data_IF_637955065183
#
_entry.id   IF_637955065183
#
_cell.length_a   1.000
_cell.length_b   1.000
_cell.length_c   1.000
_cell.angle_alpha   90.00
_cell.angle_beta   90.00
_cell.angle_gamma   90.00
#
_symmetry.space_group_name_H-M   'P 1'
#
loop_
_entity.id
_entity.type
_entity.pdbx_description
1 polymer ?
#
# COMPACT_ATOMS: atom_id res chain seq x y z
N UNK A 1 23.86 -12.33 47.34
CA UNK A 1 22.45 -12.29 46.90
C UNK A 1 22.66 -14.36 46.77
N UNK A 2 22.27 -15.01 46.99
CA UNK A 2 22.23 -16.24 46.49
C UNK A 2 21.60 -16.70 44.73
N UNK A 3 22.31 -17.48 44.49
CA UNK A 3 21.81 -17.77 43.02
C UNK A 3 20.83 -18.65 43.43
N UNK A 4 19.21 -18.16 42.83
CA UNK A 4 18.11 -19.13 42.52
C UNK A 4 18.29 -20.40 42.18
N UNK A 5 18.71 -21.67 42.83
CA UNK A 5 18.66 -22.89 42.02
C UNK A 5 17.21 -23.32 41.23
N UNK A 6 17.49 -23.17 40.21
CA UNK A 6 15.96 -23.49 39.27
C UNK A 6 15.76 -24.72 39.06
N UNK A 7 14.91 -25.71 39.18
CA UNK A 7 13.72 -26.95 39.22
C UNK A 7 14.80 -27.32 37.59
N UNK A 8 15.71 -27.85 37.23
CA UNK A 8 16.11 -28.76 35.92
C UNK A 8 14.89 -28.54 35.23
N UNK A 9 13.34 -29.77 35.55
CA UNK A 9 12.43 -30.73 35.00
C UNK A 9 11.91 -28.85 34.50
N UNK A 10 12.02 -27.89 34.87
CA UNK A 10 10.58 -26.41 34.46
C UNK A 10 11.36 -26.34 33.06
N UNK A 11 10.54 -26.72 31.91
CA UNK A 11 11.18 -26.55 30.51
C UNK A 11 10.65 -25.21 29.78
N UNK A 12 9.79 -24.13 30.57
CA UNK A 12 9.61 -22.80 30.32
C UNK A 12 11.12 -21.90 31.10
N UNK A 13 11.15 -22.57 32.43
CA UNK A 13 12.85 -22.00 33.35
C UNK A 13 13.79 -22.37 32.53
N UNK A 14 14.13 -23.40 31.63
CA UNK A 14 15.08 -23.64 30.76
C UNK A 14 15.32 -22.79 29.71
N UNK A 15 14.36 -22.56 28.81
CA UNK A 15 13.90 -22.25 27.46
C UNK A 15 14.22 -20.68 28.62
N UNK A 16 13.99 -20.20 29.42
CA UNK A 16 14.10 -18.33 29.51
C UNK A 16 15.72 -18.44 30.13
N UNK A 17 15.91 -19.54 30.38
CA UNK A 17 17.95 -19.44 30.43
C UNK A 17 18.65 -19.40 29.37
N UNK A 18 18.09 -20.47 28.31
CA UNK A 18 18.88 -20.44 26.82
C UNK A 18 18.71 -19.12 26.29
N UNK A 19 17.27 -18.46 26.13
CA UNK A 19 17.39 -17.62 25.47
C UNK A 19 17.97 -16.46 26.67
N UNK A 20 18.26 -16.32 27.92
CA UNK A 20 18.92 -15.44 29.16
C UNK A 20 17.75 -14.04 28.98
N UNK A 21 16.26 -14.31 29.17
CA UNK A 21 15.16 -13.99 29.47
C UNK A 21 15.07 -13.66 31.04
N UNK A 22 14.69 -12.24 31.61
CA UNK A 22 13.85 -12.19 33.13
C UNK A 22 12.35 -12.92 33.24
N UNK A 23 12.04 -12.44 32.19
CA UNK A 23 10.90 -13.60 32.06
C UNK A 23 10.03 -14.11 30.72
N UNK A 24 9.92 -15.06 31.24
CA UNK A 24 8.62 -16.01 29.68
C UNK A 24 7.41 -17.13 29.58
N UNK A 25 7.01 -16.66 28.58
CA UNK A 25 5.99 -17.45 28.52
C UNK A 25 5.62 -17.48 27.18
N UNK A 26 5.08 -18.60 26.85
CA UNK A 26 4.63 -18.80 25.43
C UNK A 26 3.36 -18.42 24.88
N UNK A 27 2.78 -17.33 25.87
CA UNK A 27 1.49 -17.03 25.31
C UNK A 27 1.68 -15.62 25.56
N UNK A 28 1.13 -15.10 24.37
CA UNK A 28 0.79 -13.59 24.10
C UNK A 28 -0.58 -13.06 23.89
N UNK A 29 -1.32 -12.42 25.25
CA UNK A 29 -3.00 -12.14 24.65
C UNK A 29 -3.15 -11.53 23.50
N UNK A 30 -2.33 -10.96 22.57
CA UNK A 30 -2.34 -10.11 21.35
C UNK A 30 -2.58 -10.51 20.37
N UNK A 31 -1.84 -12.14 20.24
CA UNK A 31 -1.75 -12.73 19.09
C UNK A 31 -2.46 -14.21 19.33
N UNK A 32 -2.32 -14.48 20.37
CA UNK A 32 -2.84 -16.47 20.73
C UNK A 32 -3.97 -16.66 21.16
N UNK A 33 -4.89 -16.31 20.54
CA UNK A 33 -6.31 -16.61 20.89
C UNK A 33 -6.69 -18.04 20.85
N UNK A 34 -5.49 -18.78 19.62
CA UNK A 34 -6.17 -20.02 18.88
C UNK A 34 -5.11 -21.09 19.75
N UNK A 35 -4.46 -20.88 20.68
CA UNK A 35 -2.75 -21.12 20.43
C UNK A 35 -2.70 -22.10 22.13
N UNK A 36 -3.97 -21.77 22.86
CA UNK A 36 -4.54 -22.72 24.45
C UNK A 36 -5.77 -22.56 24.43
N UNK A 37 -6.41 -23.63 23.96
CA UNK A 37 -8.25 -23.64 24.37
C UNK A 37 -8.24 -23.68 25.37
N UNK A 38 -7.92 -23.68 26.89
CA UNK A 38 -7.92 -23.91 28.29
C UNK A 38 -7.48 -22.19 28.85
N UNK A 39 -7.09 -21.13 27.94
CA UNK A 39 -6.82 -19.80 28.95
C UNK A 39 -7.71 -19.17 28.37
N UNK A 40 -8.56 -18.83 29.05
CA UNK A 40 -9.86 -17.82 28.72
C UNK A 40 -9.68 -16.19 29.29
N UNK A 41 -8.57 -16.05 30.48
CA UNK A 41 -8.28 -15.01 31.59
C UNK A 41 -6.42 -14.81 31.34
N UNK A 42 -6.49 -13.49 31.51
CA UNK A 42 -4.76 -13.21 32.02
C UNK A 42 -4.38 -14.17 32.96
N UNK A 43 -5.61 -14.43 34.36
CA UNK A 43 -4.84 -14.68 35.26
C UNK A 43 -4.39 -16.24 35.58
N UNK A 44 -4.53 -16.63 34.33
CA UNK A 44 -4.50 -18.36 34.07
C UNK A 44 -2.78 -19.04 33.26
N UNK A 45 -2.44 -17.53 32.65
CA UNK A 45 -1.35 -17.48 32.05
C UNK A 45 0.09 -18.42 32.81
N UNK A 46 0.35 -19.04 32.60
CA UNK A 46 1.24 -20.36 33.33
C UNK A 46 3.11 -18.72 32.40
N UNK A 47 3.63 -18.77 33.30
CA UNK A 47 4.97 -18.51 32.89
C UNK A 47 6.08 -18.31 34.07
N UNK A 48 7.45 -18.12 33.34
CA UNK A 48 8.53 -18.21 34.36
C UNK A 48 9.51 -16.76 34.65
N UNK A 49 9.59 -16.24 36.06
CA UNK A 49 10.23 -15.55 35.91
C UNK A 49 11.67 -15.56 37.09
N UNK A 50 12.71 -14.83 36.57
CA UNK A 50 14.02 -15.37 37.54
C UNK A 50 13.97 -14.98 38.85
N UNK A 51 12.95 -14.38 39.57
CA UNK A 51 12.90 -13.96 41.21
C UNK A 51 12.09 -14.98 41.76
N UNK A 52 11.39 -16.18 40.61
CA UNK A 52 10.70 -17.25 41.50
C UNK A 52 11.13 -18.60 41.22
N UNK A 53 11.29 -19.54 41.84
CA UNK A 53 12.13 -20.63 41.70
C UNK A 53 11.69 -21.63 40.48
N UNK A 54 10.31 -21.43 40.39
CA UNK A 54 9.71 -22.15 39.33
C UNK A 54 8.77 -21.50 38.39
N UNK A 55 8.66 -22.23 37.60
CA UNK A 55 7.23 -21.31 36.62
C UNK A 55 5.94 -21.71 37.22
N UNK A 56 5.23 -20.42 37.21
CA UNK A 56 3.74 -20.58 38.18
C UNK A 56 2.86 -20.19 37.21
N UNK A 57 1.16 -20.00 37.75
CA UNK A 57 0.38 -19.79 37.00
C UNK A 57 0.14 -17.97 37.69
N UNK A 58 -0.03 -16.89 37.06
CA UNK A 58 -0.22 -15.50 37.01
C UNK A 58 -0.98 -15.32 38.45
N UNK A 59 -2.31 -15.58 38.41
CA UNK A 59 -3.29 -15.78 39.49
C UNK A 59 -2.88 -16.26 40.19
N UNK A 60 -1.93 -17.61 40.84
CA UNK A 60 -1.64 -17.56 41.98
C UNK A 60 -0.35 -16.55 42.51
N UNK A 61 0.83 -16.01 41.77
CA UNK A 61 1.69 -15.42 42.05
C UNK A 61 1.01 -14.31 42.71
N UNK A 62 0.32 -13.80 41.53
CA UNK A 62 -0.89 -12.15 41.92
C UNK A 62 -1.53 -12.90 43.40
N UNK A 63 -2.10 -13.87 43.65
CA UNK A 63 -2.58 -13.89 45.01
C UNK A 63 -1.89 -14.38 46.06
N UNK A 64 -0.70 -14.80 46.10
CA UNK A 64 0.61 -15.52 46.84
C UNK A 64 0.48 -14.74 48.04
N UNK A 65 -0.07 -14.79 49.50
CA UNK A 65 0.46 -13.91 50.35
C UNK A 65 1.81 -14.10 50.87
N UNK A 66 2.83 -14.89 50.39
CA UNK A 66 3.77 -15.41 51.05
C UNK A 66 4.84 -14.73 50.52
N UNK A 67 4.60 -14.32 49.25
CA UNK A 67 5.42 -13.30 47.96
C UNK A 67 5.36 -12.09 48.84
N UNK A 68 6.09 -11.01 48.94
CA UNK A 68 5.80 -9.47 49.47
C UNK A 68 5.49 -9.05 48.66
N UNK A 69 4.24 -8.15 48.67
CA UNK A 69 3.61 -7.06 47.28
C UNK A 69 4.25 -6.26 46.62
N UNK A 70 5.80 -6.27 47.47
CA UNK A 70 6.70 -5.32 46.36
C UNK A 70 7.43 -6.47 45.31
N UNK A 71 7.39 -7.56 45.52
CA UNK A 71 8.21 -8.34 44.83
C UNK A 71 7.15 -9.02 43.92
N UNK A 72 5.85 -9.24 43.91
CA UNK A 72 4.60 -9.26 43.05
C UNK A 72 4.43 -8.06 42.46
N UNK A 73 4.55 -7.29 42.30
CA UNK A 73 4.24 -5.49 41.43
C UNK A 73 5.61 -5.61 40.70
N UNK A 74 6.77 -6.18 40.68
CA UNK A 74 7.97 -6.05 40.18
C UNK A 74 7.96 -7.24 38.93
N UNK A 75 7.57 -8.57 39.48
CA UNK A 75 6.73 -9.74 38.73
C UNK A 75 6.02 -9.51 37.33
N UNK A 76 4.97 -9.22 37.73
CA UNK A 76 3.93 -8.80 36.68
C UNK A 76 4.54 -7.41 36.03
N UNK A 77 5.39 -6.44 36.51
CA UNK A 77 5.54 -5.72 35.56
C UNK A 77 6.62 -6.04 34.51
N UNK A 78 7.26 -6.70 34.78
CA UNK A 78 8.22 -7.47 34.10
C UNK A 78 7.70 -8.32 32.70
N UNK A 79 6.32 -8.92 33.46
CA UNK A 79 5.87 -9.78 32.64
C UNK A 79 5.29 -9.02 31.52
N UNK A 80 4.16 -7.99 32.01
CA UNK A 80 3.80 -7.11 31.15
C UNK A 80 4.97 -6.08 29.93
N UNK A 81 5.72 -5.59 30.68
CA UNK A 81 7.37 -5.15 29.66
C UNK A 81 7.79 -6.10 28.79
N UNK A 82 7.22 -7.65 29.24
CA UNK A 82 7.93 -8.61 27.80
C UNK A 82 6.60 -8.75 26.72
N UNK A 83 5.94 -9.14 27.05
CA UNK A 83 4.26 -8.83 26.50
C UNK A 83 4.09 -7.35 25.59
N UNK A 84 4.64 -5.99 26.05
CA UNK A 84 5.08 -4.84 25.08
C UNK A 84 5.94 -4.92 24.44
N UNK A 85 7.13 -6.05 24.43
CA UNK A 85 8.51 -5.96 23.78
C UNK A 85 8.07 -6.93 22.60
N UNK A 86 7.44 -8.32 23.21
CA UNK A 86 6.72 -9.14 22.14
C UNK A 86 6.03 -8.73 21.20
N UNK A 87 4.78 -7.49 21.51
CA UNK A 87 3.88 -7.23 20.48
C UNK A 87 4.87 -6.13 19.30
N UNK A 88 5.43 -5.56 20.09
CA UNK A 88 5.69 -4.19 19.20
C UNK A 88 6.96 -4.96 18.06
N UNK A 89 8.03 -5.95 18.56
CA UNK A 89 9.05 -6.77 17.75
C UNK A 89 8.23 -7.45 16.40
N UNK A 90 6.86 -8.49 17.11
CA UNK A 90 5.99 -8.80 16.00
C UNK A 90 4.96 -7.77 14.82
N UNK A 91 4.77 -7.23 15.90
CA UNK A 91 4.11 -5.75 14.72
C UNK A 91 5.00 -5.04 13.92
N UNK A 92 5.84 -4.49 14.09
CA UNK A 92 7.26 -4.45 13.36
C UNK A 92 7.65 -5.50 12.19
N UNK A 93 7.55 -6.41 12.28
CA UNK A 93 7.88 -7.31 11.97
C UNK A 93 7.07 -7.72 10.60
N UNK A 94 5.56 -8.15 10.86
CA UNK A 94 4.75 -7.88 9.82
C UNK A 94 4.50 -6.72 9.17
N UNK A 95 4.32 -5.70 9.72
CA UNK A 95 4.87 -4.21 9.16
C UNK A 95 5.86 -4.23 8.23
N UNK A 96 6.88 -4.45 8.41
CA UNK A 96 8.47 -4.70 7.30
C UNK A 96 7.96 -5.44 6.29
N UNK A 97 7.37 -7.25 6.62
CA UNK A 97 6.98 -8.00 5.91
C UNK A 97 5.90 -7.52 4.95
N UNK A 98 5.34 -6.61 5.38
CA UNK A 98 3.88 -6.18 4.60
C UNK A 98 4.32 -5.04 3.62
N UNK A 99 5.21 -4.26 3.74
CA UNK A 99 6.05 -3.17 3.08
C UNK A 99 6.68 -3.74 2.20
N UNK A 100 7.43 -4.68 2.40
CA UNK A 100 8.70 -5.76 1.54
C UNK A 100 7.45 -6.29 0.49
N UNK A 101 6.35 -7.35 0.59
CA UNK A 101 5.56 -7.80 -0.18
C UNK A 101 4.46 -6.81 -1.10
N UNK A 102 4.51 -5.58 -0.60
CA UNK A 102 3.76 -4.62 -1.36
C UNK A 102 4.82 -3.85 -2.15
N UNK A 103 5.22 -4.54 -3.46
CA UNK A 103 5.95 -4.02 -3.94
C UNK A 103 6.36 -2.73 -4.55
N UNK A 104 7.74 -2.35 -3.69
CA UNK A 104 7.91 -1.18 -3.85
C UNK A 104 7.58 -0.42 -5.28
N UNK A 105 6.20 0.29 -5.38
CA UNK A 105 6.18 1.11 -6.42
C UNK A 105 7.50 2.36 -6.43
N UNK A 106 8.33 1.92 -6.48
CA UNK A 106 9.11 3.24 -7.51
C UNK A 106 8.26 3.44 -8.37
N UNK A 107 7.61 4.65 -7.80
CA UNK A 107 6.53 5.72 -8.91
C UNK A 107 7.94 6.24 -9.65
N UNK A 108 9.14 6.41 -9.44
CA UNK A 108 10.51 6.96 -10.31
C UNK A 108 10.37 5.93 -11.63
N UNK A 109 9.58 4.85 -11.90
CA UNK A 109 9.79 4.24 -12.88
C UNK A 109 8.69 4.18 -13.97
N UNK A 110 7.38 4.64 -13.75
CA UNK A 110 6.41 5.05 -14.35
C UNK A 110 6.35 6.28 -14.96
N UNK A 111 6.27 6.19 -16.64
CA UNK A 111 6.66 7.41 -17.04
C UNK A 111 5.73 8.20 -16.90
N UNK A 112 5.88 9.65 -17.00
CA UNK A 112 4.71 10.78 -16.53
C UNK A 112 4.21 11.16 -18.07
N UNK A 113 3.76 11.01 -18.79
CA UNK A 113 3.25 11.17 -20.08
C UNK A 113 2.73 13.07 -19.89
N UNK A 114 3.24 13.81 -20.78
CA UNK A 114 3.42 15.03 -20.79
C UNK A 114 1.98 15.79 -21.84
N UNK A 115 1.32 16.49 -21.23
CA UNK A 115 0.51 17.40 -21.98
C UNK A 115 0.80 18.15 -23.14
N UNK A 116 1.57 18.39 -23.70
CA UNK A 116 2.03 18.79 -24.53
C UNK A 116 2.13 18.46 -26.27
N UNK A 117 1.91 16.64 -25.93
CA UNK A 117 1.68 16.28 -27.61
C UNK A 117 0.11 16.11 -27.50
N UNK A 118 -0.82 16.34 -26.51
CA UNK A 118 -2.40 16.49 -26.70
C UNK A 118 -2.90 17.72 -27.00
N UNK A 119 -2.03 18.82 -27.12
CA UNK A 119 -2.07 20.53 -27.77
C UNK A 119 -1.75 20.11 -28.90
N UNK A 120 -0.43 19.63 -29.23
CA UNK A 120 -0.54 19.16 -30.41
C UNK A 120 -1.17 18.52 -31.42
N UNK A 121 -1.81 17.41 -31.15
CA UNK A 121 -2.86 16.87 -31.98
C UNK A 121 -4.12 17.34 -31.95
N UNK A 122 -4.52 18.08 -30.65
CA UNK A 122 -5.78 18.56 -30.59
C UNK A 122 -6.15 20.03 -31.74
N UNK A 123 -4.66 20.38 -32.24
CA UNK A 123 -4.57 21.41 -33.00
C UNK A 123 -4.40 20.79 -33.97
N UNK A 124 -3.47 20.15 -35.08
CA UNK A 124 -3.62 19.39 -35.81
C UNK A 124 -4.87 19.01 -36.86
N UNK A 125 -5.83 18.16 -35.44
CA UNK A 125 -7.10 18.51 -35.87
C UNK A 125 -8.25 19.44 -36.13
N UNK A 126 -8.06 19.98 -35.07
CA UNK A 126 -8.88 21.28 -35.38
C UNK A 126 -8.35 21.97 -36.64
N UNK A 127 -7.42 22.07 -37.03
CA UNK A 127 -6.82 23.22 -38.49
C UNK A 127 -7.43 21.67 -39.56
N UNK A 128 -7.06 20.72 -39.23
CA UNK A 128 -7.48 19.83 -40.87
C UNK A 128 -9.05 19.80 -40.63
N UNK A 129 -10.13 19.77 -39.80
CA UNK A 129 -11.27 20.14 -39.63
C UNK A 129 -11.76 21.42 -40.29
N UNK A 130 -10.70 22.51 -40.11
CA UNK A 130 -11.26 23.58 -40.62
C UNK A 130 -10.62 24.01 -41.95
N UNK A 131 -10.32 23.32 -42.43
CA UNK A 131 -9.22 23.24 -43.72
C UNK A 131 -10.42 22.17 -44.71
N UNK A 132 -11.14 20.99 -43.58
CA UNK A 132 -12.00 20.09 -44.51
C UNK A 132 -13.31 21.10 -44.70
N UNK A 133 -13.74 21.87 -43.91
CA UNK A 133 -14.97 22.58 -44.45
C UNK A 133 -15.48 23.78 -45.84
N UNK A 134 -13.93 23.38 -46.06
CA UNK A 134 -13.54 24.57 -47.69
C UNK A 134 -14.04 25.80 -47.00
N UNK A 135 -13.78 26.48 -45.72
CA UNK A 135 -14.33 28.03 -44.82
C UNK A 135 -13.78 28.98 -46.04
N UNK A 136 -14.78 29.47 -47.02
CA UNK A 136 -14.39 30.87 -47.29
C UNK A 136 -13.72 31.98 -47.71
N UNK A 137 -13.81 32.25 -45.95
CA UNK A 137 -13.38 33.39 -45.42
C UNK A 137 -11.78 33.36 -45.43
N UNK A 138 -11.29 32.11 -45.50
CA UNK A 138 -9.58 31.65 -45.47
C UNK A 138 -9.01 32.41 -47.02
N UNK A 139 -9.61 31.99 -48.05
CA UNK A 139 -9.28 32.71 -49.26
C UNK A 139 -9.30 33.73 -49.30
N UNK A 140 -9.86 35.30 -48.78
CA UNK A 140 -9.93 36.16 -48.28
C UNK A 140 -8.72 36.95 -47.84
N UNK A 141 -7.96 36.26 -46.74
CA UNK A 141 -6.71 36.10 -46.44
C UNK A 141 -5.45 36.74 -46.99
N UNK A 142 -5.37 38.07 -47.57
CA UNK A 142 -3.69 38.05 -48.15
C UNK A 142 -2.72 37.08 -47.98
N UNK A 143 -2.10 36.85 -46.72
CA UNK A 143 -1.08 36.22 -46.26
C UNK A 143 -1.48 34.67 -46.66
N UNK A 144 -2.24 34.06 -46.65
CA UNK A 144 -2.58 32.72 -46.70
C UNK A 144 -3.65 32.34 -48.06
N UNK A 145 -3.90 33.15 -48.67
CA UNK A 145 -4.43 32.55 -49.64
C UNK A 145 -4.02 31.83 -50.65
N UNK A 146 -3.15 31.52 -50.89
CA UNK A 146 -2.56 31.20 -52.37
C UNK A 146 -2.42 29.86 -51.76
N UNK A 147 -1.78 29.60 -50.54
CA UNK A 147 -1.42 28.37 -49.63
C UNK A 147 -3.00 27.47 -49.35
N UNK A 148 -4.08 28.29 -49.55
CA UNK A 148 -5.24 27.95 -48.83
C UNK A 148 -6.27 27.33 -49.95
N UNK A 149 -5.91 27.98 -51.68
CA UNK A 149 -6.49 28.07 -52.55
C UNK A 149 -6.31 26.42 -53.24
N UNK A 150 -4.81 26.22 -53.06
CA UNK A 150 -3.30 25.17 -53.35
C UNK A 150 -4.03 23.83 -52.71
N UNK A 151 -4.28 24.12 -51.27
CA UNK A 151 -5.04 23.35 -50.16
C UNK A 151 -6.06 22.63 -51.06
N UNK A 152 -6.72 23.52 -51.23
CA UNK A 152 -8.34 23.18 -51.66
C UNK A 152 -8.44 22.60 -52.65
N UNK A 153 -7.64 22.56 -54.32
CA UNK A 153 -7.53 21.99 -55.11
C UNK A 153 -6.83 20.54 -54.79
N UNK A 154 -6.07 20.75 -54.22
CA UNK A 154 -5.40 19.44 -53.54
C UNK A 154 -6.72 18.10 -53.39
N UNK A 155 -7.17 18.97 -52.68
CA UNK A 155 -8.58 17.69 -51.25
C UNK A 155 -9.60 18.00 -52.30
N UNK A 156 -9.40 18.46 -53.83
CA UNK A 156 -10.53 17.89 -54.45
C UNK A 156 -10.23 16.51 -55.02
N UNK A 157 -8.91 15.93 -55.23
CA UNK A 157 -8.73 14.35 -55.31
C UNK A 157 -9.85 13.56 -54.23
N UNK A 158 -10.31 12.95 -54.80
CA UNK A 158 -11.24 12.17 -53.27
C UNK A 158 -10.25 10.81 -52.27
N UNK A 159 -9.15 10.86 -53.03
CA UNK A 159 -8.36 10.25 -52.31
C UNK A 159 -7.38 11.12 -51.45
N UNK A 160 -6.83 12.55 -51.30
CA UNK A 160 -6.56 13.11 -50.40
C UNK A 160 -7.48 13.60 -49.45
N UNK A 161 -8.50 14.04 -50.06
CA UNK A 161 -9.85 14.12 -48.78
C UNK A 161 -9.76 12.76 -48.14
N UNK A 162 -9.78 11.85 -48.23
CA UNK A 162 -9.88 10.60 -47.62
C UNK A 162 -8.87 10.93 -46.67
N UNK A 163 -7.84 10.84 -47.10
CA UNK A 163 -6.48 10.85 -45.99
C UNK A 163 -6.56 12.06 -44.84
N UNK A 164 -6.82 12.88 -45.72
CA UNK A 164 -7.21 14.20 -44.37
C UNK A 164 -8.57 13.91 -43.65
N UNK A 165 -9.70 12.87 -43.92
CA UNK A 165 -10.37 12.51 -43.16
C UNK A 165 -9.85 11.38 -42.15
N UNK A 166 -9.12 10.56 -42.43
CA UNK A 166 -8.80 10.06 -41.75
C UNK A 166 -7.21 10.19 -41.11
N UNK A 167 -6.91 11.55 -41.22
CA UNK A 167 -5.93 12.80 -40.30
C UNK A 167 -6.48 12.96 -39.22
N UNK A 168 -7.88 13.36 -39.12
CA UNK A 168 -8.88 14.19 -38.27
C UNK A 168 -9.27 12.77 -37.46
N UNK A 169 -9.27 11.65 -37.90
CA UNK A 169 -10.12 10.53 -36.94
C UNK A 169 -9.05 10.05 -36.21
N UNK A 170 -7.99 9.90 -36.85
CA UNK A 170 -6.91 8.90 -35.90
C UNK A 170 -5.75 10.74 -35.29
N UNK A 171 -6.32 11.99 -35.30
CA UNK A 171 -6.12 12.77 -34.16
C UNK A 171 -6.79 12.44 -32.83
N UNK A 172 -7.81 12.36 -33.43
CA UNK A 172 -8.87 12.28 -32.33
C UNK A 172 -8.66 11.03 -31.33
N UNK A 173 -8.29 9.60 -32.11
CA UNK A 173 -8.37 8.74 -31.32
C UNK A 173 -6.71 8.75 -30.80
N UNK A 174 -5.68 9.58 -30.95
CA UNK A 174 -4.45 9.49 -30.32
C UNK A 174 -4.71 10.83 -29.12
N UNK A 175 -5.39 11.89 -29.26
CA UNK A 175 -5.78 12.10 -28.00
C UNK A 175 -6.61 11.40 -27.06
N UNK A 176 -7.61 11.04 -27.59
CA UNK A 176 -8.32 10.24 -26.09
C UNK A 176 -7.89 9.25 -25.38
N UNK A 177 -6.62 8.38 -26.33
CA UNK A 177 -5.51 7.85 -26.06
C UNK A 177 -5.04 7.85 -24.84
N UNK A 178 -4.04 9.02 -25.37
CA UNK A 178 -2.69 9.89 -24.60
C UNK A 178 -3.43 10.63 -22.66
N UNK A 179 -4.93 10.86 -22.96
CA UNK A 179 -5.88 11.23 -21.81
C UNK A 179 -5.91 10.09 -20.67
N UNK A 180 -6.61 8.76 -21.58
CA UNK A 180 -6.63 7.83 -20.80
C UNK A 180 -5.38 7.06 -20.49
N UNK A 181 -4.14 7.09 -21.37
CA UNK A 181 -3.34 6.04 -20.52
C UNK A 181 -2.80 7.07 -19.53
N UNK A 182 -2.56 8.77 -19.86
CA UNK A 182 -2.07 9.45 -18.69
C UNK A 182 -3.11 9.25 -17.24
N UNK A 183 -4.54 9.36 -17.46
CA UNK A 183 -4.91 8.89 -16.20
C UNK A 183 -5.38 7.85 -15.20
N UNK A 184 -4.82 6.88 -16.50
CA UNK A 184 -4.57 5.37 -15.95
C UNK A 184 -3.01 5.03 -15.22
N UNK A 185 -1.96 5.86 -15.87
CA UNK A 185 -0.70 6.06 -15.12
C UNK A 185 -0.34 6.57 -14.15
N UNK A 186 -1.49 8.28 -14.35
CA UNK A 186 -1.59 8.72 -12.60
C UNK A 186 -2.33 7.87 -11.75
N UNK A 187 -3.25 7.01 -11.36
CA UNK A 187 -4.43 6.59 -11.25
C UNK A 187 -3.38 5.27 -10.06
N UNK A 188 -2.64 4.52 -10.90
CA UNK A 188 -1.92 3.44 -10.44
C UNK A 188 -0.35 4.05 -9.71
N UNK A 189 -0.01 5.48 -10.17
CA UNK A 189 0.95 6.40 -9.62
C UNK A 189 0.44 6.43 -7.82
N UNK A 190 -0.80 7.01 -8.21
CA UNK A 190 -1.27 7.26 -6.76
C UNK A 190 -1.69 6.01 -5.93
N UNK A 191 -1.96 4.90 -6.33
CA UNK A 191 -2.63 3.05 -5.41
C UNK A 191 -0.84 3.47 -4.91
N UNK A 192 -0.04 3.36 -5.82
CA UNK A 192 1.34 2.86 -4.89
C UNK A 192 1.22 3.34 -3.80
N UNK A 193 1.48 4.81 -3.89
CA UNK A 193 2.44 5.97 -2.81
C UNK A 193 1.19 5.72 -2.01
N UNK A 194 -0.01 5.75 -2.41
CA UNK A 194 -1.23 5.66 -1.01
C UNK A 194 -1.18 4.14 -0.58
N UNK A 195 -0.59 3.57 -0.89
CA UNK A 195 -0.76 1.76 -0.20
C UNK A 195 0.42 2.09 0.95
N UNK A 196 1.20 1.99 0.86
CA UNK A 196 2.26 2.54 1.67
C UNK A 196 1.75 3.50 2.81
N UNK A 197 1.51 4.48 2.32
CA UNK A 197 1.22 6.00 3.51
C UNK A 197 -0.31 4.68 4.58
N UNK A 198 -1.50 3.93 3.55
CA UNK A 198 -2.21 3.89 4.21
C UNK A 198 -1.63 2.44 5.36
N UNK A 199 -1.00 1.44 4.58
CA UNK A 199 -0.34 0.42 5.45
C UNK A 199 0.62 1.41 6.65
N UNK A 200 1.35 2.18 6.73
CA UNK A 200 1.95 3.14 8.11
C UNK A 200 0.21 3.70 8.64
N UNK A 201 -0.44 4.11 7.91
CA UNK A 201 -1.62 4.75 9.11
C UNK A 201 -2.28 3.92 9.95
N UNK A 202 -2.49 2.38 9.21
CA UNK A 202 -2.97 1.17 9.86
C UNK A 202 -2.28 0.66 10.67
N UNK A 203 -1.02 0.36 10.82
CA UNK A 203 -0.20 -0.42 11.27
C UNK A 203 0.06 1.10 12.96
N UNK A 204 -0.56 2.33 12.50
CA UNK A 204 -0.29 3.43 13.47
C UNK A 204 -1.41 3.33 14.50
N UNK A 205 -2.73 2.74 13.85
CA UNK A 205 -3.74 2.53 14.68
C UNK A 205 -4.32 1.50 15.24
N UNK A 206 -3.37 0.68 15.14
CA UNK A 206 -2.82 -1.25 15.45
C UNK A 206 -1.88 -0.69 16.98
N UNK A 207 -0.91 0.21 16.61
CA UNK A 207 -0.61 0.53 17.41
C UNK A 207 -0.63 1.31 18.92
N UNK A 208 -1.48 2.44 18.39
CA UNK A 208 -2.40 3.57 19.33
C UNK A 208 -3.59 2.40 19.92
N UNK A 209 -4.24 1.69 19.44
CA UNK A 209 -5.06 0.64 19.80
C UNK A 209 -4.40 -0.19 21.15
N UNK A 210 -3.70 -0.56 20.52
CA UNK A 210 -2.12 -1.59 21.32
C UNK A 210 -1.98 -0.48 22.61
N UNK A 211 -1.64 0.56 22.54
CA UNK A 211 -1.18 0.88 23.74
C UNK A 211 -2.06 1.63 25.02
N UNK A 212 -3.65 1.63 24.08
CA UNK A 212 -4.48 2.17 25.33
C UNK A 212 -5.19 0.76 25.78
N UNK A 213 -5.02 -0.47 25.17
CA UNK A 213 -5.33 -2.08 25.96
C UNK A 213 -4.24 -2.23 26.71
N UNK A 214 -3.29 -2.20 26.53
CA UNK A 214 -2.24 -2.54 27.73
C UNK A 214 -2.03 -1.67 28.51
N UNK A 215 -2.74 -0.32 28.72
CA UNK A 215 -3.18 0.40 29.69
C UNK A 215 -3.79 -0.47 30.62
N UNK A 216 -5.14 -0.68 30.17
CA UNK A 216 -5.63 -1.24 31.01
C UNK A 216 -5.54 -2.16 31.43
N UNK A 217 -5.20 -3.69 30.89
CA UNK A 217 -4.36 -4.98 31.40
C UNK A 217 -3.34 -4.90 32.26
N UNK A 218 -1.98 -3.90 32.31
CA UNK A 218 -1.38 -3.03 33.37
C UNK A 218 -2.04 -3.18 34.48
N UNK A 219 -2.88 -2.08 34.22
CA UNK A 219 -3.73 -1.49 35.61
C UNK A 219 -4.47 -2.44 36.15
N UNK A 220 -5.10 -3.42 35.43
CA UNK A 220 -5.74 -4.61 35.95
C UNK A 220 -5.07 -5.29 36.57
N UNK A 221 -3.97 -5.98 36.19
CA UNK A 221 -3.00 -6.67 37.27
C UNK A 221 -2.31 -6.51 37.84
N UNK A 222 -2.16 -4.98 38.03
CA UNK A 222 -1.50 -4.24 38.99
C UNK A 222 -2.61 -4.57 40.29
N UNK A 223 -3.75 -3.63 39.78
CA UNK A 223 -5.06 -3.99 41.31
C UNK A 223 -5.17 -5.22 41.57
N UNK A 224 -5.12 -6.03 40.92
CA UNK A 224 -5.45 -7.77 40.98
C UNK A 224 -4.10 -7.76 42.39
N UNK A 225 -3.05 -7.60 41.97
CA UNK A 225 -1.98 -7.30 43.23
C UNK A 225 -2.30 -7.10 44.51
N UNK A 226 -3.02 -6.09 44.64
CA UNK A 226 -3.43 -5.05 45.70
C UNK A 226 -4.74 -5.55 46.20
N UNK A 227 -5.49 -6.20 45.46
CA UNK A 227 -7.14 -6.44 46.25
C UNK A 227 -7.11 -8.03 46.07
N UNK A 228 -8.80 -8.32 47.15
CA UNK A 228 -9.38 -9.48 46.91
C UNK A 228 -10.31 -10.10 45.89
N UNK A 229 -10.04 -9.12 44.89
CA UNK A 229 -10.90 -9.00 43.58
C UNK A 229 -11.06 -10.08 42.79
N UNK A 230 -11.81 -10.86 42.71
CA UNK A 230 -12.35 -12.14 42.08
C UNK A 230 -12.51 -11.61 40.32
N UNK A 231 -12.58 -10.29 39.91
CA UNK A 231 -12.70 -10.23 38.33
C UNK A 231 -11.80 -10.70 37.64
N UNK A 232 -11.98 -11.64 37.13
CA UNK A 232 -10.65 -11.82 35.75
C UNK A 232 -10.85 -10.89 34.67
N UNK A 233 -9.58 -10.88 33.67
CA UNK A 233 -9.69 -9.81 32.46
C UNK A 233 -9.70 -11.37 31.70
N UNK A 234 -10.96 -11.41 31.06
CA UNK A 234 -11.17 -12.50 29.48
C UNK A 234 -10.32 -11.66 28.66
N UNK A 235 -9.79 -12.80 28.19
CA UNK A 235 -8.78 -12.54 26.83
C UNK A 235 -9.87 -11.94 25.23
N UNK A 236 -10.93 -12.21 25.37
CA UNK A 236 -11.86 -12.12 24.09
C UNK A 236 -12.34 -10.78 24.15
N UNK A 237 -11.70 -9.81 25.64
CA UNK A 237 -11.92 -8.21 25.21
C UNK A 237 -10.74 -7.94 24.85
N UNK A 238 -10.03 -8.23 24.73
CA UNK A 238 -8.26 -7.66 24.25
C UNK A 238 -8.58 -7.71 22.78
N UNK A 239 -7.74 -6.41 22.25
CA UNK A 239 -7.63 -6.18 20.86
C UNK A 239 -7.07 -7.15 20.18
N UNK A 240 -7.54 -6.96 18.78
CA UNK A 240 -6.96 -8.66 17.69
C UNK A 240 -6.20 -7.90 16.64
N UNK A 241 -4.89 -7.72 16.81
CA UNK A 241 -4.03 -7.61 15.26
C UNK A 241 -4.52 -8.67 14.67
N UNK A 242 -4.46 -9.87 14.41
CA UNK A 242 -4.69 -10.14 13.26
C UNK A 242 -5.67 -10.03 12.47
N UNK A 243 -6.94 -9.57 13.18
CA UNK A 243 -8.18 -9.07 11.74
C UNK A 243 -7.66 -8.41 11.39
N UNK A 244 -7.26 -7.24 11.91
CA UNK A 244 -6.74 -6.09 11.06
C UNK A 244 -5.28 -5.99 9.74
N UNK A 245 -4.55 -7.03 10.39
CA UNK A 245 -3.25 -8.16 9.41
C UNK A 245 -4.43 -8.58 8.37
N UNK A 246 -5.22 -9.73 8.33
CA UNK A 246 -5.83 -9.84 7.45
C UNK A 246 -6.37 -9.02 6.38
N UNK A 247 -7.41 -8.11 6.80
CA UNK A 247 -7.57 -6.84 5.87
C UNK A 247 -6.82 -6.45 5.30
N UNK A 248 -5.47 -5.98 5.90
CA UNK A 248 -4.41 -5.42 5.47
C UNK A 248 -3.51 -6.01 4.13
N UNK A 249 -3.68 -7.34 4.39
CA UNK A 249 -2.81 -8.39 3.13
C UNK A 249 -3.86 -8.53 2.39
N UNK A 250 -5.39 -8.25 2.94
CA UNK A 250 -6.01 -8.93 1.38
C UNK A 250 -6.21 -7.21 0.24
N UNK A 251 -5.83 -6.34 0.88
CA UNK A 251 -5.43 -5.12 -0.01
C UNK A 251 -4.58 -4.63 -0.54
N UNK A 252 -3.21 -5.18 0.13
CA UNK A 252 -1.80 -5.32 -0.25
C UNK A 252 -1.58 -6.35 -1.05
N UNK A 253 -3.06 -7.48 -1.55
CA UNK A 253 -2.75 -8.68 -2.37
C UNK A 253 -3.66 -7.80 -3.58
N UNK A 254 -4.16 -6.98 -3.38
CA UNK A 254 -5.74 -6.67 -4.50
C UNK A 254 -4.84 -5.22 -5.32
N UNK A 255 -3.59 -4.26 -4.59
CA UNK A 255 -3.09 -3.46 -5.29
C UNK A 255 -1.85 -3.89 -6.02
N UNK A 256 -1.25 -5.27 -5.66
CA UNK A 256 0.08 -5.78 -6.37
C UNK A 256 -0.59 -6.20 -7.39
N UNK A 257 -2.00 -6.88 -7.40
CA UNK A 257 -2.51 -7.62 -8.17
C UNK A 257 -2.67 -6.67 -9.49
N UNK A 258 -3.43 -5.59 -9.46
CA UNK A 258 -3.06 -4.18 -10.37
C UNK A 258 -1.99 -3.85 -10.84
N UNK A 259 -0.97 -3.87 -9.86
CA UNK A 259 0.38 -3.96 -10.63
C UNK A 259 0.87 -4.58 -11.16
N UNK A 260 1.00 -5.60 -11.23
CA UNK A 260 1.23 -6.86 -11.99
C UNK A 260 0.66 -6.84 -13.72
N UNK A 261 -0.70 -6.63 -13.35
CA UNK A 261 -1.46 -6.30 -14.58
C UNK A 261 -0.83 -5.20 -15.42
N UNK A 262 -0.52 -3.90 -14.84
CA UNK A 262 0.05 -3.17 -15.23
C UNK A 262 1.27 -3.33 -15.76
N UNK A 263 2.38 -4.30 -15.23
CA UNK A 263 3.44 -4.12 -15.85
C UNK A 263 3.41 -5.39 -16.90
N UNK A 264 2.79 -6.33 -16.99
CA UNK A 264 2.25 -6.46 -18.29
C UNK A 264 2.05 -6.26 -19.60
N UNK A 265 1.14 -4.92 -19.10
CA UNK A 265 0.64 -4.05 -20.46
C UNK A 265 1.14 -2.90 -20.96
N UNK A 266 1.99 -2.68 -19.78
CA UNK A 266 3.14 -1.35 -19.81
C UNK A 266 3.67 -1.00 -21.22
N UNK A 267 4.55 -1.97 -21.51
CA UNK A 267 5.01 -2.09 -22.63
C UNK A 267 4.20 -1.65 -23.88
N UNK A 268 3.31 -2.82 -23.69
CA UNK A 268 2.16 -2.61 -25.24
C UNK A 268 1.35 -1.35 -25.23
N UNK A 269 0.93 -0.81 -23.76
CA UNK A 269 0.50 0.71 -23.74
C UNK A 269 1.07 1.69 -24.24
N UNK A 270 2.51 1.86 -24.06
CA UNK A 270 3.57 2.81 -24.73
C UNK A 270 3.77 2.35 -26.02
N UNK A 271 4.18 1.43 -26.90
CA UNK A 271 4.47 1.13 -28.00
C UNK A 271 3.19 1.39 -29.04
N UNK A 272 1.63 1.20 -28.38
CA UNK A 272 0.35 1.74 -29.55
C UNK A 272 0.86 2.84 -28.96
N UNK A 273 1.28 3.63 -27.81
CA UNK A 273 0.84 5.28 -28.13
C UNK A 273 2.40 5.74 -29.32
N UNK A 274 3.14 4.92 -29.46
CA UNK A 274 4.08 5.37 -29.91
C UNK A 274 3.71 5.15 -31.67
N UNK A 275 2.94 3.84 -31.62
CA UNK A 275 2.68 3.53 -33.21
C UNK A 275 1.16 4.65 -33.43
N UNK A 276 0.41 5.38 -32.88
CA UNK A 276 -0.72 6.43 -32.77
C UNK A 276 -0.10 7.48 -33.05
N UNK A 277 1.03 8.48 -32.73
CA UNK A 277 1.70 9.40 -32.64
C UNK A 277 2.60 9.24 -34.24
N UNK A 278 3.37 7.98 -34.63
CA UNK A 278 4.11 7.72 -35.84
C UNK A 278 3.08 8.07 -36.61
N UNK A 279 2.05 7.17 -36.69
CA UNK A 279 0.98 7.19 -37.82
C UNK A 279 0.11 8.74 -37.57
N UNK A 280 -0.24 9.38 -36.90
CA UNK A 280 -0.59 11.13 -36.72
C UNK A 280 0.62 11.56 -37.55
N UNK A 281 1.72 12.10 -37.33
CA UNK A 281 2.82 12.52 -38.10
C UNK A 281 3.02 11.99 -38.96
N UNK A 282 3.73 11.30 -39.22
CA UNK A 282 3.66 10.48 -40.86
C UNK A 282 2.88 10.87 -42.07
N UNK A 283 1.43 10.90 -41.26
CA UNK A 283 0.19 11.40 -42.59
C UNK A 283 0.02 12.62 -42.70
N UNK A 284 0.20 13.60 -41.26
CA UNK A 284 0.61 14.83 -41.45
C UNK A 284 1.74 15.52 -42.55
N UNK A 285 2.89 14.82 -42.20
CA UNK A 285 4.09 14.92 -43.12
C UNK A 285 4.03 14.24 -44.45
N UNK A 286 3.16 13.42 -44.44
CA UNK A 286 2.85 12.78 -46.70
C UNK A 286 2.05 13.75 -46.46
N UNK A 287 0.91 14.23 -46.21
CA UNK A 287 -0.13 15.73 -47.10
C UNK A 287 0.56 16.89 -47.42
N UNK A 288 1.69 16.98 -46.29
CA UNK A 288 2.97 18.14 -46.37
C UNK A 288 3.55 18.00 -47.98
N UNK A 289 3.69 17.13 -47.84
CA UNK A 289 4.97 16.49 -48.47
C UNK A 289 4.37 16.65 -50.46
N UNK A 290 3.17 15.96 -50.70
CA UNK A 290 2.25 15.95 -51.55
C UNK A 290 2.18 17.70 -52.28
N UNK A 291 1.69 18.13 -50.82
CA UNK A 291 1.12 19.74 -51.48
C UNK A 291 2.27 20.32 -51.52
N UNK A 292 3.54 19.90 -51.16
CA UNK A 292 4.88 20.49 -51.70
C UNK A 292 4.88 20.28 -53.37
N UNK A 293 5.38 19.33 -53.27
CA UNK A 293 6.01 18.83 -54.83
C UNK A 293 4.55 18.68 -56.21
N UNK A 294 3.49 19.31 -55.90
CA UNK A 294 2.67 19.91 -56.61
C UNK A 294 2.31 20.85 -56.76
N UNK A 295 2.55 21.97 -56.27
CA UNK A 295 2.24 23.51 -55.88
C UNK A 295 3.83 24.23 -56.02
N UNK A 296 4.94 23.26 -55.68
CA UNK A 296 6.77 23.99 -55.57
C UNK A 296 7.30 23.47 -56.07
#
# INVERSE_FOLDING_TARGET
MGKIKVNPNDTLAQEAMKRKLKVYTPFNPYFSKDTQVEITTLEQVYFYHKKLVNSRVLGEVVKDKKIRKGKRRRIVKDLVKYWDKDFKENIEFQKKMMLEKTTEIKSKKIKKIRFMFVYLFSLICIISIFLSKRVSYLKKTPFIKDYITNFYIMIETPLYFNLLIILIYLSLITVLYIILLRTYFDILRKVGSNAEVFINDEFKKIFDGFVTQHKKVKRHLLKTTNAHNKKSFKIKKIFDPNVVLKKLTGYSQHVEKKIIDFRKKYHWLLFFQFLLKAGTLGLTIYLGYIYYNNFY
#
